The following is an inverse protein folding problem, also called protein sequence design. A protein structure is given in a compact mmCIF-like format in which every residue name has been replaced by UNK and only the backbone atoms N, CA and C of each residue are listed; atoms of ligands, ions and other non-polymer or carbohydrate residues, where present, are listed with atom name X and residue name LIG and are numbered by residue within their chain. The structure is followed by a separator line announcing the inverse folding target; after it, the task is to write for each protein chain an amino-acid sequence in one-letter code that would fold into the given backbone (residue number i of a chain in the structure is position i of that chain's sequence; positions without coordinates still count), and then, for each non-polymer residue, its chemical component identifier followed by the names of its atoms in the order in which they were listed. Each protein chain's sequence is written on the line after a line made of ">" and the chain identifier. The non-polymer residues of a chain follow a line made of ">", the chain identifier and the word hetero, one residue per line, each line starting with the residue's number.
data_IF_521409319639
#
_entry.id   IF_521409319639
#
_cell.length_a   1.000
_cell.length_b   1.000
_cell.length_c   1.000
_cell.angle_alpha   90.00
_cell.angle_beta   90.00
_cell.angle_gamma   90.00
#
_symmetry.space_group_name_H-M   'P 1'
#
loop_
_entity.id
_entity.type
_entity.pdbx_description
1 polymer ?
#
# COMPACT_ATOMS: atom_id res chain seq x y z
N UNK A 1 -19.52 9.95 2.59
CA UNK A 1 -19.00 10.15 1.21
C UNK A 1 -17.55 9.77 1.35
N UNK A 2 -17.22 8.91 0.18
CA UNK A 2 -16.05 8.35 -0.33
C UNK A 2 -14.65 9.08 -0.42
N UNK A 3 -13.14 9.42 -0.03
CA UNK A 3 -12.56 10.32 -0.44
C UNK A 3 -11.17 9.55 -0.79
N UNK A 4 -11.20 8.99 -2.13
CA UNK A 4 -10.10 8.59 -2.54
C UNK A 4 -8.73 9.45 -2.47
N UNK A 5 -7.16 8.14 -1.74
CA UNK A 5 -6.51 9.09 -1.67
C UNK A 5 -5.76 7.99 -2.69
N UNK A 6 -5.18 8.76 -4.20
CA UNK A 6 -4.46 7.75 -4.75
C UNK A 6 -2.78 7.46 -4.11
N UNK A 7 -2.21 7.86 -3.42
CA UNK A 7 -0.82 8.06 -2.98
C UNK A 7 -0.03 9.08 -4.09
N UNK A 8 1.04 9.61 -3.69
CA UNK A 8 1.66 10.61 -4.87
C UNK A 8 3.00 9.57 -5.04
N UNK A 9 3.34 8.71 -3.99
CA UNK A 9 4.67 7.88 -4.60
C UNK A 9 4.01 6.68 -5.36
N UNK A 10 3.05 6.15 -5.15
CA UNK A 10 2.12 5.31 -6.66
C UNK A 10 2.14 5.82 -7.77
N UNK A 11 1.26 6.60 -7.42
CA UNK A 11 1.12 7.21 -8.55
C UNK A 11 2.20 7.86 -9.61
N UNK A 12 3.54 8.36 -8.72
CA UNK A 12 4.53 8.22 -9.74
C UNK A 12 5.33 7.06 -10.40
N UNK A 13 4.91 6.04 -9.72
CA UNK A 13 5.13 5.17 -10.18
C UNK A 13 5.13 4.08 -11.20
N UNK A 14 3.26 4.09 -10.46
CA UNK A 14 2.20 3.42 -11.79
C UNK A 14 1.48 4.19 -11.88
N UNK A 15 1.66 5.41 -13.12
CA UNK A 15 0.75 6.28 -13.39
C UNK A 15 -0.04 5.76 -14.23
N UNK A 16 -0.24 5.02 -14.93
CA UNK A 16 -1.16 4.22 -16.21
C UNK A 16 -2.68 3.90 -15.10
N UNK A 17 -1.50 3.30 -14.15
CA UNK A 17 -2.82 2.07 -13.26
C UNK A 17 -3.51 3.08 -12.58
N UNK A 18 -2.72 4.28 -11.77
CA UNK A 18 -3.18 5.68 -11.46
C UNK A 18 -4.28 6.16 -12.05
N UNK A 19 -4.30 6.61 -13.30
CA UNK A 19 -4.85 7.25 -14.06
C UNK A 19 -6.21 6.26 -14.05
N UNK A 20 -6.30 5.22 -14.43
CA UNK A 20 -7.32 3.90 -14.63
C UNK A 20 -8.23 3.79 -13.38
N UNK A 21 -7.94 3.97 -11.92
CA UNK A 21 -8.76 3.51 -10.83
C UNK A 21 -9.09 5.06 -10.32
N UNK A 22 -8.42 6.14 -11.02
CA UNK A 22 -9.15 7.36 -10.44
C UNK A 22 -10.23 7.63 -11.12
N UNK A 23 -10.10 7.29 -12.81
CA UNK A 23 -11.62 7.54 -14.03
C UNK A 23 -12.14 6.73 -13.21
N UNK A 24 -12.15 5.59 -12.91
CA UNK A 24 -13.18 4.38 -12.61
C UNK A 24 -14.26 4.79 -11.44
N UNK A 25 -13.34 5.83 -10.33
CA UNK A 25 -13.82 5.71 -9.25
C UNK A 25 -14.46 7.93 -9.65
N UNK A 26 -14.17 7.84 -10.32
CA UNK A 26 -14.47 9.84 -10.99
C UNK A 26 -15.88 9.65 -11.30
N UNK A 27 -16.50 8.35 -12.05
CA UNK A 27 -17.25 8.06 -12.78
C UNK A 27 -18.28 7.26 -11.91
N UNK A 28 -18.46 7.11 -10.14
CA UNK A 28 -19.37 6.84 -9.57
C UNK A 28 -19.56 7.49 -8.42
N UNK A 29 -21.20 8.33 -8.23
CA UNK A 29 -21.82 8.72 -7.03
C UNK A 29 -20.48 8.48 -5.94
N UNK A 30 -21.06 9.87 -5.48
CA UNK A 30 -20.74 9.48 -3.57
C UNK A 30 -18.95 9.46 -3.36
N UNK A 31 -18.54 9.32 -4.60
CA UNK A 31 -16.70 9.83 -4.67
C UNK A 31 -15.95 10.84 -5.05
N UNK A 32 -14.77 11.20 -3.92
CA UNK A 32 -14.03 12.44 -4.79
C UNK A 32 -12.65 11.89 -4.29
N UNK A 33 -11.95 11.80 -5.80
CA UNK A 33 -10.73 11.38 -6.06
C UNK A 33 -9.78 12.59 -6.00
N UNK A 34 -8.79 12.35 -4.80
CA UNK A 34 -8.03 13.84 -4.25
C UNK A 34 -6.61 13.16 -4.67
N UNK A 35 -5.80 14.29 -4.69
CA UNK A 35 -4.36 14.33 -5.13
C UNK A 35 -3.22 13.60 -4.12
N UNK A 36 -2.85 14.74 -3.20
CA UNK A 36 -2.24 14.69 -1.99
C UNK A 36 -2.79 14.39 -0.68
N UNK A 37 -2.23 13.55 0.07
CA UNK A 37 -3.18 13.12 1.67
C UNK A 37 -3.23 14.25 2.37
N UNK A 38 -1.83 15.11 2.36
CA UNK A 38 -1.43 15.98 2.96
C UNK A 38 -2.58 17.66 3.41
N UNK A 39 -2.57 18.19 2.11
CA UNK A 39 -3.64 19.15 2.14
C UNK A 39 -4.97 18.82 2.24
N UNK A 40 -5.71 17.71 1.86
CA UNK A 40 -6.39 17.13 1.75
C UNK A 40 -7.69 17.05 3.17
N UNK A 41 -6.49 16.30 4.37
CA UNK A 41 -7.01 16.66 5.71
C UNK A 41 -7.67 17.51 6.07
N UNK A 42 -7.04 18.89 5.75
CA UNK A 42 -8.16 20.29 6.28
C UNK A 42 -9.46 19.75 5.95
N UNK A 43 -10.27 19.23 4.80
CA UNK A 43 -11.24 19.40 4.57
C UNK A 43 -11.96 17.57 4.65
N UNK A 44 -11.43 17.42 5.58
CA UNK A 44 -12.47 15.74 5.63
C UNK A 44 -13.12 15.66 7.28
N UNK A 45 -14.33 15.63 7.17
CA UNK A 45 -15.31 15.77 7.89
C UNK A 45 -15.73 14.21 8.17
N UNK A 46 -16.80 14.25 9.83
CA UNK A 46 -16.98 12.97 10.05
C UNK A 46 -18.03 12.45 9.07
N UNK A 47 -18.66 12.44 8.34
CA UNK A 47 -19.73 12.25 7.45
C UNK A 47 -18.45 11.13 5.67
N UNK A 48 -17.30 11.61 6.17
CA UNK A 48 -16.26 10.98 4.92
C UNK A 48 -15.54 9.54 5.61
N UNK A 49 -15.69 8.74 4.29
CA UNK A 49 -14.60 7.87 4.54
C UNK A 49 -13.46 7.57 3.92
N UNK A 50 -12.23 7.83 3.94
CA UNK A 50 -11.19 7.79 3.56
C UNK A 50 -10.86 6.41 3.19
N UNK A 51 -10.67 6.17 1.80
CA UNK A 51 -9.70 5.13 1.23
C UNK A 51 -8.49 5.27 0.74
N UNK A 52 -7.18 4.43 1.46
CA UNK A 52 -6.37 4.58 1.37
C UNK A 52 -5.49 3.54 0.73
N UNK A 53 -4.20 3.84 -0.11
CA UNK A 53 -3.93 2.90 -1.13
C UNK A 53 -2.15 2.90 0.29
N UNK A 54 -1.84 3.85 0.47
CA UNK A 54 -0.67 3.87 0.86
C UNK A 54 -0.88 4.52 2.42
N UNK A 55 0.01 3.37 3.00
CA UNK A 55 0.34 3.31 4.46
C UNK A 55 0.39 4.20 5.46
N UNK A 56 1.63 5.24 4.33
CA UNK A 56 1.58 6.59 5.44
C UNK A 56 0.45 7.34 5.27
N UNK A 57 -0.17 7.50 4.11
CA UNK A 57 -1.78 8.41 4.06
C UNK A 57 -2.85 7.65 5.08
N UNK A 58 -2.47 6.47 5.53
CA UNK A 58 -3.53 5.92 6.11
C UNK A 58 -3.05 6.04 7.91
N UNK A 59 -1.71 6.62 7.88
CA UNK A 59 -1.03 7.42 9.57
C UNK A 59 -1.74 8.77 9.46
N UNK A 60 -1.17 9.26 8.41
CA UNK A 60 -1.54 10.67 8.45
C UNK A 60 -3.40 10.69 8.71
N UNK A 61 -3.90 10.26 8.34
CA UNK A 61 -5.37 10.31 8.50
C UNK A 61 -5.77 10.09 9.57
N UNK A 62 -5.49 8.89 10.18
CA UNK A 62 -6.10 8.33 11.59
C UNK A 62 -5.21 9.29 12.51
N UNK A 63 -4.83 9.68 12.52
CA UNK A 63 -3.50 10.90 13.51
C UNK A 63 -4.30 12.08 13.06
N UNK A 64 -4.32 13.21 11.83
CA UNK A 64 -5.15 14.31 11.93
C UNK A 64 -6.28 14.18 11.55
N UNK A 65 -6.98 13.74 11.65
CA UNK A 65 -8.45 13.34 10.76
C UNK A 65 -9.18 12.10 11.32
N UNK A 66 -8.84 11.88 12.42
CA UNK A 66 -10.01 10.67 13.57
C UNK A 66 -11.05 11.35 13.14
N UNK A 67 -11.80 12.34 12.95
CA UNK A 67 -13.25 12.45 12.63
C UNK A 67 -13.88 11.59 11.64
N UNK A 68 -13.10 11.58 10.68
CA UNK A 68 -13.33 10.73 9.35
C UNK A 68 -13.05 9.26 9.46
N UNK A 69 -13.80 8.33 9.01
CA UNK A 69 -13.61 6.91 8.71
C UNK A 69 -12.66 6.70 7.95
N UNK A 70 -11.73 5.95 8.14
CA UNK A 70 -10.54 5.14 7.25
C UNK A 70 -11.05 3.74 7.12
N UNK A 71 -10.48 3.08 5.84
CA UNK A 71 -10.46 2.18 5.65
C UNK A 71 -9.40 2.07 3.95
N UNK A 72 -8.91 0.78 3.96
CA UNK A 72 -8.00 0.68 2.67
C UNK A 72 -8.85 0.37 1.30
N UNK A 73 -8.55 0.97 0.38
CA UNK A 73 -9.23 0.57 -0.77
C UNK A 73 -9.38 -0.51 -1.31
N UNK A 74 -8.00 -1.55 -0.80
CA UNK A 74 -8.59 -3.18 -1.22
C UNK A 74 -9.85 -3.62 -0.25
N UNK A 75 -10.31 -2.93 0.84
CA UNK A 75 -11.78 -3.16 1.59
C UNK A 75 -12.64 -3.13 0.80
N UNK A 76 -12.48 -1.56 0.19
CA UNK A 76 -13.52 -0.84 -0.58
C UNK A 76 -13.63 -1.89 -1.90
N UNK A 77 -12.93 -2.19 -2.82
CA UNK A 77 -13.07 -2.77 -3.92
C UNK A 77 -14.03 -4.26 -4.12
N UNK A 78 -13.59 -4.85 -2.71
CA UNK A 78 -14.74 -5.77 -2.39
C UNK A 78 -15.80 -5.99 -2.21
N UNK A 79 -16.48 -4.70 -1.90
CA UNK A 79 -17.80 -4.94 -1.95
C UNK A 79 -18.48 -3.91 -2.93
N UNK A 80 -17.40 -3.78 -4.12
CA UNK A 80 -17.91 -2.96 -5.61
C UNK A 80 -18.48 -3.77 -6.33
N UNK A 81 -19.50 -4.38 -6.64
CA UNK A 81 -20.57 -5.15 -7.50
C UNK A 81 -19.66 -5.11 -9.10
N UNK A 82 -19.80 -3.73 -9.49
CA UNK A 82 -19.39 -3.43 -10.56
C UNK A 82 -17.91 -3.27 -11.14
N UNK A 83 -17.78 -4.02 -10.48
CA UNK A 83 -15.67 -3.41 -10.11
C UNK A 83 -15.23 -4.93 -12.05
N UNK A 84 -14.61 -4.35 -12.70
CA UNK A 84 -14.42 -5.35 -13.92
C UNK A 84 -13.04 -5.88 -13.09
N UNK A 85 -13.42 -7.41 -12.35
CA UNK A 85 -12.00 -7.63 -11.74
C UNK A 85 -11.22 -8.61 -13.52
N UNK A 86 -9.96 -8.86 -12.96
CA UNK A 86 -9.65 -9.64 -14.04
C UNK A 86 -9.58 -11.30 -13.60
N UNK A 87 -8.99 -12.21 -14.24
CA UNK A 87 -8.93 -13.52 -14.11
C UNK A 87 -7.22 -13.25 -14.64
N UNK A 88 -6.28 -14.04 -13.37
CA UNK A 88 -4.75 -14.62 -14.09
C UNK A 88 -4.71 -15.86 -13.53
N UNK A 89 -6.24 -16.89 -14.25
CA UNK A 89 -6.29 -18.34 -14.48
C UNK A 89 -5.29 -18.83 -13.52
N UNK A 90 -5.37 -18.86 -12.12
CA UNK A 90 -4.46 -19.76 -11.45
C UNK A 90 -3.32 -19.62 -10.48
N UNK A 91 -2.74 -18.17 -11.21
CA UNK A 91 -1.32 -18.04 -11.06
C UNK A 91 -0.88 -17.80 -9.54
N UNK A 92 0.01 -18.84 -9.06
CA UNK A 92 0.63 -18.32 -8.44
C UNK A 92 2.02 -17.38 -7.77
N UNK A 93 1.49 -16.30 -6.97
CA UNK A 93 2.09 -15.03 -6.59
C UNK A 93 2.02 -14.90 -5.21
N UNK A 94 3.82 -15.09 -4.60
CA UNK A 94 4.25 -14.75 -2.96
C UNK A 94 3.66 -12.99 -3.40
N UNK A 95 3.01 -13.21 -1.67
CA UNK A 95 2.31 -11.37 -1.25
C UNK A 95 4.02 -11.33 -0.15
N UNK A 96 4.21 -10.17 -0.44
CA UNK A 96 5.31 -9.41 0.08
C UNK A 96 3.89 -8.36 0.91
N UNK A 97 3.81 -8.94 2.54
CA UNK A 97 3.35 -7.90 3.27
C UNK A 97 4.23 -6.84 3.48
N UNK A 98 3.57 -5.68 4.11
CA UNK A 98 4.79 -4.19 4.76
C UNK A 98 4.51 -4.30 6.06
N UNK A 99 5.85 -4.44 6.96
CA UNK A 99 6.12 -3.77 8.28
C UNK A 99 5.21 -2.93 8.63
N UNK A 100 4.52 -1.42 8.18
CA UNK A 100 3.28 -0.45 8.24
C UNK A 100 2.37 -1.31 7.89
N UNK A 101 1.89 -2.34 7.78
CA UNK A 101 0.20 -2.82 7.74
C UNK A 101 0.63 -4.33 8.75
N UNK A 102 1.82 -4.41 9.68
CA UNK A 102 1.31 -5.38 10.90
C UNK A 102 0.17 -5.45 11.84
N UNK A 103 0.11 -4.24 12.35
CA UNK A 103 -1.43 -3.89 12.85
C UNK A 103 -2.78 -3.65 11.81
N UNK A 104 -2.62 -3.73 10.72
CA UNK A 104 -4.04 -3.86 10.05
C UNK A 104 -4.53 -5.00 9.53
N UNK A 105 -4.69 -6.19 10.32
CA UNK A 105 -5.22 -7.29 9.76
C UNK A 105 -6.58 -7.17 8.79
N UNK A 106 -7.77 -6.22 8.83
CA UNK A 106 -8.59 -6.20 7.87
C UNK A 106 -7.74 -5.59 6.48
N UNK A 107 -7.21 -4.76 6.31
CA UNK A 107 -6.19 -4.91 4.74
C UNK A 107 -5.73 -5.71 4.51
N UNK A 108 -4.89 -6.66 5.32
CA UNK A 108 -4.18 -7.77 4.93
C UNK A 108 -4.93 -8.93 4.62
N UNK A 109 -6.12 -9.12 5.12
CA UNK A 109 -7.09 -10.24 4.58
C UNK A 109 -7.75 -9.40 3.02
N UNK A 110 -8.08 -8.23 3.17
CA UNK A 110 -8.66 -8.12 1.81
C UNK A 110 -7.82 -8.14 0.57
N UNK A 111 -6.32 -7.41 1.19
CA UNK A 111 -5.25 -7.75 -0.01
C UNK A 111 -5.42 -9.50 -0.61
N UNK A 112 -5.31 -10.34 0.32
CA UNK A 112 -5.49 -11.91 0.12
C UNK A 112 -6.77 -12.11 -0.69
N UNK A 113 -8.05 -11.62 -0.47
CA UNK A 113 -9.36 -11.60 -0.90
C UNK A 113 -9.70 -10.96 -2.40
N UNK A 114 -8.51 -9.84 -2.65
CA UNK A 114 -8.39 -9.55 -3.82
C UNK A 114 -7.67 -10.27 -4.58
N UNK A 115 -6.49 -10.67 -4.52
CA UNK A 115 -6.15 -11.72 -5.15
C UNK A 115 -6.79 -13.23 -5.61
N UNK A 116 -7.42 -13.44 -4.67
CA UNK A 116 -8.49 -14.73 -5.00
C UNK A 116 -9.53 -14.57 -5.73
N UNK A 117 -10.02 -12.79 -5.97
CA UNK A 117 -11.09 -12.43 -6.62
C UNK A 117 -10.48 -12.50 -7.58
N UNK A 118 -8.91 -12.04 -7.92
CA UNK A 118 -8.85 -12.22 -9.76
C UNK A 118 -8.14 -13.59 -9.76
N UNK A 119 -8.82 -14.53 -9.72
CA UNK A 119 -8.22 -15.78 -9.84
C UNK A 119 -6.30 -15.89 -9.47
N UNK A 120 -6.06 -15.54 -8.09
CA UNK A 120 -4.54 -16.25 -7.91
C UNK A 120 -4.73 -16.85 -6.92
N UNK A 121 -3.83 -17.38 -7.09
CA UNK A 121 -3.05 -18.42 -5.72
C UNK A 121 -2.05 -17.55 -4.80
N UNK A 122 -2.26 -16.85 -3.88
CA UNK A 122 -1.51 -16.52 -2.77
C UNK A 122 -0.51 -17.46 -2.56
N UNK A 123 0.55 -17.38 -2.65
CA UNK A 123 1.77 -17.80 -2.20
C UNK A 123 2.21 -16.99 -0.93
N UNK A 124 2.15 -17.60 0.61
CA UNK A 124 2.63 -17.07 1.91
C UNK A 124 3.94 -17.10 2.19
N UNK A 125 4.21 -15.95 2.72
CA UNK A 125 5.88 -16.05 3.39
C UNK A 125 5.87 -16.32 4.83
N UNK A 126 6.97 -17.46 4.93
CA UNK A 126 7.16 -17.40 6.67
C UNK A 126 6.89 -16.41 7.67
N UNK A 127 7.50 -15.04 7.31
CA UNK A 127 7.46 -13.73 7.81
C UNK A 127 6.00 -13.33 7.36
N UNK A 128 4.45 -13.80 7.18
CA UNK A 128 3.64 -12.77 6.29
C UNK A 128 2.78 -12.19 7.55
N UNK A 129 1.65 -11.39 7.51
CA UNK A 129 0.70 -10.70 8.18
C UNK A 129 1.56 -9.64 9.10
N UNK A 130 1.26 -9.87 10.82
CA UNK A 130 1.56 -9.06 11.47
C UNK A 130 3.04 -9.54 11.89
N UNK A 131 3.84 -10.34 11.39
CA UNK A 131 4.55 -11.23 11.71
C UNK A 131 6.38 -10.15 10.56
N UNK A 132 5.50 -9.86 10.09
CA UNK A 132 6.46 -9.38 8.82
C UNK A 132 7.23 -8.16 9.53
N UNK A 133 8.98 -8.30 8.43
CA UNK A 133 9.79 -7.43 8.64
C UNK A 133 10.19 -6.61 7.55
N UNK A 134 9.29 -6.70 6.12
CA UNK A 134 9.55 -5.71 4.83
C UNK A 134 9.08 -4.39 5.18
N UNK A 135 9.88 -3.31 4.74
CA UNK A 135 9.29 -2.29 4.04
C UNK A 135 9.55 -1.71 3.01
N UNK A 136 10.94 -2.85 2.29
CA UNK A 136 11.85 -2.25 1.53
C UNK A 136 12.57 -1.66 2.34
N UNK A 137 13.25 -0.43 1.52
CA UNK A 137 13.88 0.14 2.32
C UNK A 137 13.36 1.68 3.19
N UNK A 138 12.45 1.98 3.80
CA UNK A 138 11.88 2.71 4.41
C UNK A 138 12.35 2.91 6.01
N UNK A 139 12.28 1.73 6.51
CA UNK A 139 12.95 2.19 8.10
C UNK A 139 14.29 2.40 8.01
N UNK A 140 15.14 2.81 6.78
CA UNK A 140 16.43 2.53 6.49
C UNK A 140 16.89 3.95 6.16
N UNK A 141 15.76 4.75 5.88
CA UNK A 141 15.91 6.26 5.55
C UNK A 141 15.51 6.75 6.74
N UNK A 142 16.11 8.59 7.02
CA UNK A 142 15.54 9.19 7.86
C UNK A 142 14.50 10.26 7.19
N UNK A 143 14.45 10.15 5.95
CA UNK A 143 12.88 10.18 4.96
C UNK A 143 11.59 10.00 5.70
N UNK A 144 12.01 8.61 5.98
CA UNK A 144 10.56 8.20 6.22
C UNK A 144 9.84 8.45 7.43
N UNK A 145 10.30 9.31 8.23
CA UNK A 145 9.70 10.55 9.60
C UNK A 145 9.81 11.83 9.31
N UNK A 146 11.08 12.97 8.75
CA UNK A 146 11.47 13.78 8.64
C UNK A 146 10.33 14.38 7.64
N UNK A 147 10.16 14.14 7.13
CA UNK A 147 8.95 14.66 5.80
C UNK A 147 7.89 14.92 6.54
N UNK A 148 7.35 14.34 7.93
CA UNK A 148 5.78 14.12 7.77
C UNK A 148 5.39 14.07 9.83
N UNK A 149 6.43 14.36 10.04
CA UNK A 149 6.63 14.74 11.91
C UNK A 149 6.02 15.82 12.57
N UNK A 150 5.56 17.05 11.29
CA UNK A 150 5.21 17.99 11.12
C UNK A 150 3.49 18.27 10.80
N UNK A 151 3.25 16.96 10.68
CA UNK A 151 2.02 16.69 10.24
C UNK A 151 1.20 15.47 10.78
N UNK A 152 1.77 14.68 10.96
CA UNK A 152 1.30 13.72 12.46
C UNK A 152 2.31 13.35 13.24
N UNK A 153 2.71 14.38 14.57
CA UNK A 153 4.03 14.31 15.24
C UNK A 153 3.60 12.53 16.06
N UNK A 154 2.61 12.28 16.34
CA UNK A 154 2.45 11.27 17.24
C UNK A 154 3.27 9.70 16.26
N UNK A 155 2.28 9.52 15.48
CA UNK A 155 2.76 8.33 14.43
C UNK A 155 4.27 8.44 13.99
N UNK A 156 4.94 9.95 14.00
CA UNK A 156 6.51 9.72 13.20
C UNK A 156 7.09 9.98 14.22
N UNK A 157 6.79 10.64 15.13
CA UNK A 157 8.06 10.21 16.36
C UNK A 157 8.16 8.86 17.26
N UNK A 158 6.98 8.37 17.02
CA UNK A 158 7.21 6.72 17.11
C UNK A 158 7.93 5.69 16.47
N UNK A 159 8.02 6.36 15.04
CA UNK A 159 8.93 5.90 13.91
C UNK A 159 9.90 6.04 13.90
N UNK A 160 10.83 7.40 14.53
CA UNK A 160 11.70 8.14 14.71
C UNK A 160 12.46 7.56 15.91
N UNK A 161 11.51 7.20 17.09
CA UNK A 161 12.05 6.38 18.17
C UNK A 161 12.51 5.64 18.33
N UNK A 162 11.32 4.56 17.53
CA UNK A 162 11.26 2.79 17.59
C UNK A 162 11.40 2.07 16.60
N UNK A 163 11.36 2.86 15.21
CA UNK A 163 10.89 2.33 13.93
C UNK A 163 11.96 2.50 12.90
N UNK A 164 12.95 3.01 13.16
CA UNK A 164 13.99 3.16 12.29
C UNK A 164 15.40 2.54 12.38
N UNK A 165 16.04 1.85 11.71
CA UNK A 165 17.61 1.27 11.71
C UNK A 165 17.85 1.81 10.54
N UNK A 166 18.29 3.54 10.83
CA UNK A 166 19.61 4.00 9.81
C UNK A 166 20.25 3.36 9.10
N UNK A 167 20.68 2.72 7.39
CA UNK A 167 21.48 1.87 7.08
C UNK A 167 22.04 2.84 5.55
N UNK A 168 23.81 2.66 5.59
CA UNK A 168 23.76 3.77 3.92
C UNK A 168 23.37 2.40 2.53
N UNK A 169 23.29 3.10 1.54
CA UNK A 169 22.57 2.39 0.64
C UNK A 169 22.78 1.08 -0.31
N UNK A 170 24.37 0.73 0.23
CA UNK A 170 24.81 -0.42 -0.29
C UNK A 170 24.59 -1.36 0.63
N UNK A 171 24.43 -1.05 1.79
CA UNK A 171 23.71 -2.08 2.99
C UNK A 171 22.30 -2.32 2.82
N UNK A 172 21.76 -1.01 2.37
CA UNK A 172 20.10 -1.29 2.08
C UNK A 172 19.39 -2.39 0.97
N UNK A 173 20.71 -2.46 -0.41
CA UNK A 173 20.41 -3.30 -1.40
C UNK A 173 21.07 -4.54 -0.89
N UNK A 174 21.97 -4.76 -0.20
CA UNK A 174 22.04 -6.34 -0.06
C UNK A 174 21.29 -6.76 0.99
N UNK A 175 20.91 -6.06 1.68
CA UNK A 175 19.70 -6.53 2.52
C UNK A 175 18.33 -7.12 1.63
N UNK A 176 18.48 -6.25 0.89
CA UNK A 176 16.89 -6.70 -0.34
C UNK A 176 17.09 -7.55 -1.17
N UNK A 177 18.58 -8.05 -1.24
CA UNK A 177 19.48 -9.37 -2.53
C UNK A 177 18.83 -10.29 -1.84
N UNK A 178 19.41 -10.03 -0.08
CA UNK A 178 19.36 -11.11 0.60
C UNK A 178 17.98 -11.66 0.88
N UNK A 179 17.14 -10.88 1.33
CA UNK A 179 15.48 -10.83 1.52
C UNK A 179 15.02 -11.58 0.16
N UNK A 180 15.23 -11.30 -0.88
CA UNK A 180 14.73 -11.53 -2.20
C UNK A 180 14.90 -12.96 -2.78
N UNK A 181 15.71 -13.95 -2.25
CA UNK A 181 16.03 -15.26 -2.33
C UNK A 181 15.27 -16.12 -1.68
N UNK A 182 14.20 -15.52 -0.53
CA UNK A 182 13.04 -16.76 -0.27
C UNK A 182 11.87 -17.18 -0.97
N UNK A 183 12.06 -15.99 -2.03
CA UNK A 183 10.66 -15.87 -3.18
C UNK A 183 10.88 -16.90 -3.93
N UNK A 184 9.31 -17.60 -4.15
CA UNK A 184 9.49 -19.16 -4.79
C UNK A 184 8.92 -18.65 -5.77
N UNK A 185 8.23 -17.73 -6.53
CA UNK A 185 7.70 -17.38 -6.86
C UNK A 185 7.65 -16.22 -8.59
N UNK A 186 7.54 -16.45 -9.67
CA UNK A 186 8.09 -15.86 -10.63
C UNK A 186 7.96 -14.11 -10.14
N UNK A 187 6.70 -13.71 -10.34
CA UNK A 187 6.21 -12.45 -9.44
C UNK A 187 5.49 -12.37 -7.94
N UNK A 188 6.27 -11.57 -7.39
CA UNK A 188 5.95 -10.86 -5.90
C UNK A 188 4.74 -9.69 -6.15
N UNK A 189 3.93 -10.19 -4.89
CA UNK A 189 2.85 -9.13 -5.25
C UNK A 189 3.02 -8.49 -3.90
N UNK A 190 3.12 -6.90 -3.65
CA UNK A 190 3.27 -6.01 -3.19
C UNK A 190 1.75 -4.65 -3.11
N UNK A 191 1.63 -4.38 -1.69
CA UNK A 191 0.80 -3.31 -1.42
C UNK A 191 1.05 -1.91 -1.32
N UNK A 192 2.32 -1.67 -1.50
CA UNK A 192 2.87 -0.84 -0.84
C UNK A 192 4.16 -0.29 -1.66
N UNK A 193 3.95 0.62 -2.08
CA UNK A 193 5.00 1.09 -2.92
C UNK A 193 6.74 1.26 -2.64
N UNK A 194 6.96 1.45 -1.11
CA UNK A 194 8.33 1.23 -0.81
C UNK A 194 8.71 -0.05 -0.94
N UNK A 195 7.42 -1.30 -0.54
CA UNK A 195 8.14 -2.99 -1.12
C UNK A 195 7.90 -3.16 -2.34
N UNK A 196 7.71 -2.45 -3.26
CA UNK A 196 7.55 -2.42 -4.56
C UNK A 196 8.68 -2.37 -4.80
N UNK A 197 9.35 -1.00 -4.68
CA UNK A 197 11.17 -0.52 -4.71
C UNK A 197 12.21 -2.10 -4.03
N UNK A 198 11.85 -2.09 -2.55
CA UNK A 198 12.44 -2.90 -2.53
C UNK A 198 12.70 -4.18 -2.96
N UNK A 199 11.32 -5.07 -3.38
CA UNK A 199 11.31 -6.08 -4.06
C UNK A 199 12.26 -6.18 -5.39
N UNK A 200 12.03 -5.13 -5.99
CA UNK A 200 12.53 -4.58 -7.37
C UNK A 200 13.84 -4.00 -6.95
N UNK A 201 14.78 -3.86 -6.20
CA UNK A 201 15.65 -3.62 -5.89
C UNK A 201 16.63 -4.91 -5.51
N UNK A 202 15.49 -6.33 -4.72
CA UNK A 202 17.02 -7.28 -4.13
C UNK A 202 16.38 -7.84 -5.88
N UNK A 203 16.08 -7.55 -7.40
CA UNK A 203 16.32 -8.29 -7.74
C UNK A 203 15.07 -9.36 -8.75
N UNK A 204 13.68 -9.12 -7.41
CA UNK A 204 12.83 -10.38 -8.09
C UNK A 204 11.77 -8.94 -9.07
N UNK A 205 10.96 -9.95 -9.76
CA UNK A 205 9.92 -9.51 -10.21
C UNK A 205 8.53 -9.06 -9.34
N UNK A 206 8.66 -7.51 -8.90
CA UNK A 206 7.81 -6.70 -7.70
C UNK A 206 6.68 -6.44 -9.03
N UNK A 207 5.04 -6.49 -7.98
CA UNK A 207 4.17 -6.52 -8.97
C UNK A 207 2.97 -5.30 -8.14
N UNK A 208 2.89 -3.93 -7.88
CA UNK A 208 1.89 -3.70 -7.39
C UNK A 208 0.13 -4.12 -7.49
N UNK A 209 -0.31 -4.40 -6.29
CA UNK A 209 -1.72 -4.71 -6.20
C UNK A 209 -2.46 -4.07 -7.33
N UNK A 210 -2.85 -2.65 -7.46
CA UNK A 210 -3.50 -1.90 -7.79
C UNK A 210 -2.96 -2.38 -9.59
N UNK A 211 -1.87 -2.75 -10.41
CA UNK A 211 -0.98 -2.99 -11.27
C UNK A 211 -2.18 -4.19 -12.02
N UNK A 212 -1.95 -4.97 -11.17
CA UNK A 212 -3.08 -5.72 -11.32
C UNK A 212 -4.97 -5.90 -11.25
N UNK A 213 -5.04 -5.08 -10.40
CA UNK A 213 -6.57 -4.90 -10.48
C UNK A 213 -6.81 -3.74 -11.24
N UNK A 214 -6.11 -3.12 -12.09
CA UNK A 214 -6.63 -2.33 -12.86
C UNK A 214 -6.17 -2.67 -14.52
N UNK A 215 -6.03 -4.17 -14.46
CA UNK A 215 -6.10 -4.64 -15.92
C UNK A 215 -7.19 -4.71 -16.68
N UNK A 216 -8.05 -4.39 -16.62
CA UNK A 216 -9.24 -4.46 -17.22
C UNK A 216 -9.91 -3.58 -17.12
N UNK A 217 -9.66 -2.42 -16.63
CA UNK A 217 -10.20 -1.02 -16.41
C UNK A 217 -9.43 -0.36 -17.88
#
# INVERSE_FOLDING_TARGET
>A
MYVYLPSCNFTAACPESSKKIKAYLAEKEGFRVAACCRPTQKTLTAEDTVLSVCLTCSAITREVSPQAREMSFWEYVLTDPDFPWPDFGGERMTVQDCWRARNKPELQRAVRACMRRMNLEPVELEENYEKTQFDGVWRFNEASYKRNIGIAPVYFTEVRDHGVDLLPPEEQKRRMEEWAKQYTTERVLTYCNACLKGVQMGGAEGVHLMELLTANL
#
